data_IF_740175213164
#
_entry.id   IF_740175213164
#
_cell.length_a   1.000
_cell.length_b   1.000
_cell.length_c   1.000
_cell.angle_alpha   90.00
_cell.angle_beta   90.00
_cell.angle_gamma   90.00
#
_symmetry.space_group_name_H-M   'P 1'
#
loop_
_entity.id
_entity.type
_entity.pdbx_description
1 polymer ?
#
# COMPACT_ATOMS: atom_id res chain seq x y z
N UNK A 1 5.67 -4.46 -2.63
CA UNK A 1 5.29 -3.05 -2.54
C UNK A 1 5.35 -3.05 -0.68
N UNK A 2 4.58 -3.61 -0.04
CA UNK A 2 4.91 -3.55 1.38
C UNK A 2 6.46 -3.51 2.07
N UNK A 3 7.35 -5.10 1.36
CA UNK A 3 8.01 -4.60 1.82
C UNK A 3 9.36 -3.22 2.08
N UNK A 4 8.57 -2.60 0.63
CA UNK A 4 9.25 -1.43 0.76
C UNK A 4 9.30 -0.33 1.21
N UNK A 5 7.71 -0.49 1.84
CA UNK A 5 7.05 0.51 3.16
C UNK A 5 7.66 -0.21 3.93
N UNK A 6 7.97 -0.89 4.52
CA UNK A 6 8.70 -1.51 6.09
C UNK A 6 10.36 -0.77 5.76
N UNK A 7 10.70 -1.62 4.83
CA UNK A 7 12.23 -1.45 4.67
C UNK A 7 13.15 -0.06 4.71
N UNK A 8 12.30 0.34 3.14
CA UNK A 8 13.11 1.63 2.92
C UNK A 8 12.54 2.93 3.50
N UNK A 9 11.37 2.60 4.30
CA UNK A 9 10.40 3.94 4.76
C UNK A 9 10.14 3.76 6.14
N UNK A 10 10.16 2.74 6.89
CA UNK A 10 10.75 2.55 8.30
C UNK A 10 9.12 2.68 8.50
N UNK A 11 7.97 2.30 8.14
CA UNK A 11 6.50 2.40 8.14
C UNK A 11 6.23 0.83 8.97
N UNK A 12 6.10 0.71 10.54
CA UNK A 12 5.81 -0.64 10.95
C UNK A 12 4.63 -0.30 11.35
N UNK A 13 3.22 -0.93 10.86
CA UNK A 13 2.27 -0.99 11.08
C UNK A 13 1.50 -1.99 10.42
N UNK A 14 0.44 -2.39 10.71
CA UNK A 14 -0.59 -3.05 10.09
C UNK A 14 -1.23 -2.26 9.21
N UNK A 15 -1.29 -2.36 7.78
CA UNK A 15 -1.45 -1.71 6.37
C UNK A 15 -1.52 -2.93 5.03
N UNK A 16 -2.62 -2.17 4.61
CA UNK A 16 -3.02 -2.59 3.34
C UNK A 16 -2.72 -1.61 1.96
N UNK A 17 -2.68 -2.31 1.00
CA UNK A 17 -2.77 -0.84 -0.09
C UNK A 17 -2.26 -1.69 -1.43
N UNK A 18 -2.57 -1.09 -2.94
CA UNK A 18 -2.13 -1.40 -4.09
C UNK A 18 -1.96 -0.23 -5.15
N UNK A 19 -0.93 -0.49 -5.82
CA UNK A 19 -0.46 0.41 -7.10
C UNK A 19 -1.48 0.37 -8.13
N UNK A 20 -1.41 1.24 -8.53
CA UNK A 20 -2.13 1.40 -10.41
C UNK A 20 -1.23 2.16 -10.93
N UNK A 21 -1.13 1.15 -12.31
CA UNK A 21 -0.41 2.44 -13.47
C UNK A 21 -1.47 2.09 -14.28
N UNK A 22 -1.37 3.49 -15.45
CA UNK A 22 -2.13 3.44 -16.46
C UNK A 22 -1.38 3.01 -17.61
N UNK A 23 -2.17 2.77 -19.01
CA UNK A 23 -1.21 2.10 -20.29
C UNK A 23 -0.05 3.45 -20.69
N UNK A 24 0.85 3.06 -21.04
CA UNK A 24 1.75 4.22 -21.02
C UNK A 24 2.63 4.98 -20.16
N UNK A 25 1.93 4.73 -19.07
CA UNK A 25 2.99 5.26 -17.76
C UNK A 25 2.15 6.76 -17.80
N UNK A 26 1.19 7.09 -18.34
CA UNK A 26 0.37 8.30 -17.63
C UNK A 26 -0.05 8.54 -16.44
N UNK A 27 -0.24 7.92 -15.36
CA UNK A 27 -0.80 7.66 -14.12
C UNK A 27 0.00 6.49 -13.48
N UNK A 28 0.07 7.34 -12.34
CA UNK A 28 0.29 6.49 -11.62
C UNK A 28 -0.13 6.72 -9.53
N UNK A 29 -0.78 5.61 -9.54
CA UNK A 29 -1.77 5.79 -8.24
C UNK A 29 -1.11 4.84 -7.09
N UNK A 30 -1.01 5.15 -5.82
CA UNK A 30 -0.83 4.43 -4.58
C UNK A 30 -2.18 4.19 -3.63
N UNK A 31 -2.93 3.19 -3.68
CA UNK A 31 -4.05 3.25 -2.31
C UNK A 31 -3.71 2.45 -1.16
N UNK A 32 -3.90 3.13 -0.12
CA UNK A 32 -3.05 2.67 1.15
C UNK A 32 -3.91 2.64 2.22
N UNK A 33 -4.20 1.77 3.41
CA UNK A 33 -4.97 1.73 4.16
C UNK A 33 -4.61 0.89 5.29
N UNK A 34 -4.83 1.64 6.87
CA UNK A 34 -4.65 0.99 8.04
C UNK A 34 -5.74 0.80 8.52
N UNK A 35 -6.23 0.47 9.61
CA UNK A 35 -7.29 0.16 10.50
C UNK A 35 -7.81 1.42 10.88
N UNK A 36 -7.54 2.24 10.77
CA UNK A 36 -8.58 3.98 11.34
C UNK A 36 -8.27 4.79 9.96
N UNK A 37 -7.66 4.75 8.97
CA UNK A 37 -7.65 5.29 8.12
C UNK A 37 -6.99 4.80 6.60
N UNK A 38 -7.91 5.30 5.59
CA UNK A 38 -7.63 5.48 4.17
C UNK A 38 -7.37 6.37 3.15
N UNK A 39 -6.28 6.63 2.64
CA UNK A 39 -5.51 7.23 1.75
C UNK A 39 -5.23 7.25 0.20
N UNK A 40 -4.86 7.96 -0.39
CA UNK A 40 -4.52 7.43 -1.92
C UNK A 40 -3.42 8.49 -2.21
N UNK A 41 -2.68 8.73 -3.03
CA UNK A 41 -1.92 9.58 -4.09
C UNK A 41 -1.99 8.94 -5.65
N UNK A 42 -2.18 10.22 -6.29
CA UNK A 42 -2.20 10.07 -7.65
C UNK A 42 -0.73 11.16 -8.20
N UNK A 43 -0.23 10.34 -9.40
CA UNK A 43 0.82 11.32 -10.19
C UNK A 43 0.64 10.89 -11.51
N UNK A 44 0.24 12.19 -12.16
CA UNK A 44 0.46 12.36 -13.54
C UNK A 44 0.23 13.60 -13.99
N UNK A 45 -0.05 13.63 -15.34
CA UNK A 45 -0.29 14.84 -16.33
C UNK A 45 -1.46 14.91 -16.44
N UNK A 46 -1.86 16.32 -17.53
CA UNK A 46 -2.92 16.50 -17.41
C UNK A 46 -3.63 16.25 -19.33
N UNK A 47 -2.73 15.81 -19.72
CA UNK A 47 -2.77 15.72 -20.97
C UNK A 47 -2.49 14.13 -20.68
N UNK A 48 -2.57 13.12 -21.40
CA UNK A 48 -1.71 11.36 -21.61
C UNK A 48 -0.85 11.43 -22.54
N UNK A 49 -0.43 12.41 -23.56
CA UNK A 49 0.66 12.53 -23.67
C UNK A 49 2.11 13.09 -22.55
N UNK A 50 1.64 13.21 -21.54
CA UNK A 50 2.35 13.44 -20.75
C UNK A 50 3.03 11.95 -20.26
N UNK A 51 3.84 11.43 -20.45
CA UNK A 51 3.71 10.08 -19.70
C UNK A 51 5.49 10.14 -19.18
N UNK A 52 5.53 8.82 -18.52
CA UNK A 52 7.00 8.05 -18.91
C UNK A 52 7.44 7.37 -19.92
N UNK A 53 8.39 6.92 -20.52
CA UNK A 53 8.71 5.90 -21.50
C UNK A 53 8.71 4.55 -20.88
N UNK A 54 9.41 4.78 -19.63
CA UNK A 54 9.19 3.70 -19.16
C UNK A 54 8.69 2.81 -17.83
N UNK A 55 8.27 1.54 -17.70
CA UNK A 55 7.24 1.23 -16.47
C UNK A 55 7.85 1.36 -15.31
N UNK A 56 9.12 0.98 -15.24
CA UNK A 56 10.24 1.44 -14.11
C UNK A 56 10.34 2.65 -13.14
N UNK A 57 9.93 3.60 -14.84
CA UNK A 57 9.84 4.89 -13.59
C UNK A 57 8.63 5.80 -13.50
N UNK A 58 7.66 5.11 -14.26
CA UNK A 58 6.01 6.01 -14.40
C UNK A 58 5.01 4.78 -13.23
N UNK A 59 5.41 3.58 -12.90
CA UNK A 59 4.95 2.69 -12.02
C UNK A 59 4.34 3.64 -10.53
N UNK A 60 3.24 3.32 -10.31
CA UNK A 60 2.39 3.54 -9.03
C UNK A 60 3.52 2.92 -7.95
N UNK A 61 4.47 1.95 -7.97
CA UNK A 61 5.28 1.73 -6.95
C UNK A 61 6.91 2.99 -6.44
N UNK A 62 7.12 3.55 -7.65
CA UNK A 62 8.03 4.71 -7.68
C UNK A 62 7.53 6.00 -7.74
N UNK A 63 6.20 5.85 -8.15
CA UNK A 63 5.68 7.54 -8.60
C UNK A 63 5.24 7.90 -7.35
N UNK A 64 3.98 7.06 -6.87
CA UNK A 64 2.61 7.54 -5.84
C UNK A 64 3.11 6.94 -4.76
N UNK A 65 3.55 5.49 -4.82
CA UNK A 65 3.74 5.09 -3.14
C UNK A 65 4.92 5.88 -2.39
N UNK A 66 6.22 6.83 -2.65
CA UNK A 66 6.84 7.41 -1.62
C UNK A 66 6.18 8.42 -1.23
N UNK A 67 5.31 9.24 -2.18
CA UNK A 67 4.49 10.63 -1.66
C UNK A 67 3.64 9.81 -0.59
N UNK A 68 2.34 8.40 -1.02
CA UNK A 68 2.38 8.10 0.66
C UNK A 68 2.71 7.69 1.82
N UNK A 69 3.88 7.23 1.63
CA UNK A 69 4.80 6.50 2.76
C UNK A 69 5.48 7.80 2.96
N UNK A 70 5.52 9.09 2.70
CA UNK A 70 5.71 10.27 3.50
C UNK A 70 4.63 11.14 4.10
N UNK A 71 3.81 10.82 3.35
CA UNK A 71 2.34 11.30 4.00
C UNK A 71 2.05 10.84 5.68
N UNK A 72 1.68 9.34 5.31
CA UNK A 72 1.71 8.66 7.05
C UNK A 72 2.72 8.48 7.72
N UNK A 73 3.95 8.70 7.19
CA UNK A 73 4.67 9.11 8.57
C UNK A 73 4.80 10.29 8.91
N UNK A 74 4.22 11.57 8.61
CA UNK A 74 3.85 12.90 9.01
C UNK A 74 2.67 12.18 9.96
N UNK A 75 1.77 11.55 9.53
CA UNK A 75 0.44 11.41 10.17
C UNK A 75 1.25 10.73 11.32
N UNK A 76 1.42 9.33 11.38
CA UNK A 76 1.68 9.35 12.49
C UNK A 76 3.23 9.84 13.65
N UNK A 77 3.47 10.89 13.17
CA UNK A 77 4.49 11.67 14.09
C UNK A 77 3.68 12.73 14.65
N UNK A 78 2.48 12.87 13.93
CA UNK A 78 1.46 14.06 14.93
C UNK A 78 0.82 13.23 15.73
N UNK A 79 0.48 13.45 16.83
CA UNK A 79 0.31 13.16 18.22
C UNK A 79 -1.38 13.42 18.13
N UNK A 80 -1.22 14.77 17.46
CA UNK A 80 -3.19 15.39 17.42
C UNK A 80 -3.83 14.74 16.92
N UNK A 81 -3.36 14.18 15.68
CA UNK A 81 -4.43 13.23 14.62
C UNK A 81 -4.87 12.19 15.06
N UNK A 82 -4.80 11.76 16.24
CA UNK A 82 -4.92 10.46 16.96
C UNK A 82 -4.69 8.82 15.98
N UNK A 83 -3.62 8.98 15.01
CA UNK A 83 -3.80 7.42 14.58
C UNK A 83 -2.76 6.55 15.30
N UNK A 84 -2.62 6.18 15.54
CA UNK A 84 -1.73 5.25 16.25
C UNK A 84 -0.87 3.73 15.42
N UNK A 85 -0.17 3.98 14.91
CA UNK A 85 0.92 3.14 14.54
C UNK A 85 0.56 1.61 15.00
N UNK A 86 0.52 1.24 16.11
CA UNK A 86 0.18 -0.13 16.75
C UNK A 86 -1.16 -0.47 16.79
N UNK A 87 -2.57 -0.02 16.05
CA UNK A 87 -3.59 -0.54 15.50
C UNK A 87 -3.53 -1.51 15.21
N UNK A 88 -4.68 -2.45 15.29
CA UNK A 88 -4.47 -3.75 14.64
C UNK A 88 -6.27 -4.22 13.65
N UNK A 89 -6.22 -4.95 12.93
CA UNK A 89 -7.47 -4.84 11.63
C UNK A 89 -7.97 -5.84 13.27
N UNK A 90 -9.63 -5.97 13.00
CA UNK A 90 -10.37 -6.64 13.44
C UNK A 90 -10.38 -7.76 12.98
N UNK A 91 -9.88 -9.31 12.59
CA UNK A 91 -10.06 -10.14 12.01
C UNK A 91 -11.06 -11.35 12.48
N UNK A 92 -12.10 -11.55 12.18
CA UNK A 92 -12.67 -12.97 12.74
C UNK A 92 -11.92 -13.72 12.98
N UNK A 93 -12.83 -14.52 13.71
CA UNK A 93 -11.56 -16.28 13.96
C UNK A 93 -12.07 -16.98 13.22
N UNK A 94 -12.96 -17.17 12.37
CA UNK A 94 -12.95 -18.38 11.14
C UNK A 94 -12.29 -17.57 9.92
N UNK A 95 -11.89 -16.87 9.80
CA UNK A 95 -11.16 -16.01 8.83
C UNK A 95 -10.47 -16.74 8.02
N UNK A 96 -10.57 -17.61 6.98
CA UNK A 96 -9.49 -18.32 5.97
C UNK A 96 -9.59 -18.15 4.57
N UNK A 97 -8.41 -17.06 4.26
CA UNK A 97 -8.20 -16.26 3.07
C UNK A 97 -8.08 -17.44 2.13
N UNK A 98 -8.64 -17.73 1.13
CA UNK A 98 -8.10 -18.81 0.21
C UNK A 98 -8.16 -20.17 0.97
N UNK A 99 -9.45 -20.47 1.20
CA UNK A 99 -9.15 -22.16 1.25
C UNK A 99 -9.34 -22.94 -0.50
N UNK A 100 -8.54 -22.93 -1.04
CA UNK A 100 -8.28 -24.08 -2.00
C UNK A 100 -8.59 -25.48 -0.91
N UNK A 101 -9.21 -26.35 -1.53
CA UNK A 101 -9.30 -27.66 -0.49
C UNK A 101 -8.04 -28.12 -0.70
N UNK A 102 -7.17 -28.13 -1.26
CA UNK A 102 -5.91 -28.61 -2.40
C UNK A 102 -4.87 -28.42 -0.51
N UNK A 103 -4.81 -27.79 -0.11
CA UNK A 103 -3.47 -27.11 0.75
C UNK A 103 -3.64 -27.56 1.69
N UNK A 104 -3.40 -28.64 2.46
CA UNK A 104 -3.09 -29.25 3.65
C UNK A 104 -2.13 -29.20 4.69
N UNK A 105 -1.47 -28.04 4.36
CA UNK A 105 -0.11 -27.54 4.80
C UNK A 105 -0.13 -26.57 5.13
N UNK A 106 -0.58 -25.14 4.83
CA UNK A 106 0.03 -23.95 4.91
C UNK A 106 -0.67 -23.16 6.00
N UNK A 107 0.49 -23.08 7.43
CA UNK A 107 -0.08 -22.10 8.43
C UNK A 107 0.50 -20.73 7.52
N UNK A 108 -0.65 -19.88 6.61
CA UNK A 108 -0.34 -19.09 6.25
C UNK A 108 -0.46 -17.88 7.30
N UNK A 109 0.85 -16.75 7.74
CA UNK A 109 0.58 -15.82 8.08
C UNK A 109 -0.09 -14.61 7.35
N UNK A 110 -0.59 -13.51 8.40
CA UNK A 110 -1.22 -12.57 8.60
C UNK A 110 -0.53 -11.36 7.19
N UNK A 111 1.14 -11.75 6.92
CA UNK A 111 1.77 -11.07 6.37
C UNK A 111 2.19 -11.49 4.66
N UNK A 112 1.64 -12.71 4.78
CA UNK A 112 0.94 -13.47 3.21
C UNK A 112 0.02 -12.35 2.63
N UNK A 113 -0.61 -12.45 3.47
CA UNK A 113 -1.72 -11.54 2.76
C UNK A 113 -1.79 -9.59 1.90
N UNK A 114 -0.67 -9.59 2.25
CA UNK A 114 -0.31 -7.78 2.24
C UNK A 114 0.56 -7.44 1.41
N UNK A 115 1.38 -8.73 0.82
CA UNK A 115 1.96 -8.48 -0.89
C UNK A 115 1.65 -8.13 -1.64
#
# INVERSE_FOLDING_TARGET
TGGRLRYKYNIDCQMGGKTGTTNKNADAWFMGFTPSLVSGCWVGGEDRDIHFDTTRMGQGATMALPIWAYYMKKVFADKTLGYDPKETFDIPEDFNPCSSEDDNNGQYSIEDIYE
#
